data_IF_260218649499
#
_entry.id   IF_260218649499
#
_cell.length_a   1.000
_cell.length_b   1.000
_cell.length_c   1.000
_cell.angle_alpha   90.00
_cell.angle_beta   90.00
_cell.angle_gamma   90.00
#
_symmetry.space_group_name_H-M   'P 1'
#
loop_
_entity.id
_entity.type
_entity.pdbx_description
1 polymer ?
#
# COMPACT_ATOMS: atom_id res chain seq x y z
N UNK A 1 28.07 -9.97 60.61
CA UNK A 1 28.94 -9.65 59.53
C UNK A 1 28.44 -9.61 58.34
N UNK A 2 28.09 -11.13 57.79
CA UNK A 2 27.87 -12.10 56.87
C UNK A 2 26.52 -11.55 56.46
N UNK A 3 25.57 -11.80 56.78
CA UNK A 3 24.22 -11.20 56.80
C UNK A 3 23.52 -9.64 55.98
N UNK A 4 24.74 -8.78 56.55
CA UNK A 4 24.66 -7.62 55.98
C UNK A 4 25.60 -7.60 54.80
N UNK A 5 26.51 -7.90 54.23
CA UNK A 5 26.95 -8.07 53.18
C UNK A 5 26.11 -8.73 52.15
N UNK A 6 25.44 -9.83 52.87
CA UNK A 6 24.32 -10.30 51.41
C UNK A 6 22.92 -9.12 51.11
N UNK A 7 22.55 -8.35 51.93
CA UNK A 7 21.53 -7.46 51.79
C UNK A 7 22.01 -6.60 51.16
N UNK A 8 23.62 -5.61 51.08
CA UNK A 8 23.68 -4.79 50.38
C UNK A 8 23.91 -5.49 48.69
N UNK A 9 24.69 -6.75 48.83
CA UNK A 9 24.85 -7.33 47.41
C UNK A 9 23.23 -7.41 46.31
N UNK A 10 22.16 -7.70 47.53
CA UNK A 10 21.27 -8.26 46.68
C UNK A 10 20.27 -6.99 46.47
N UNK A 11 20.74 -5.91 46.75
CA UNK A 11 19.89 -4.24 46.98
C UNK A 11 20.74 -4.09 45.35
N UNK A 12 21.96 -4.16 45.75
CA UNK A 12 22.49 -3.56 44.38
C UNK A 12 22.15 -5.00 43.28
N UNK A 13 22.16 -5.68 43.08
CA UNK A 13 21.58 -6.82 42.33
C UNK A 13 20.34 -6.49 41.40
N UNK A 14 19.31 -6.09 42.55
CA UNK A 14 17.66 -5.19 42.53
C UNK A 14 17.87 -4.46 41.42
N UNK A 15 19.03 -3.15 42.14
CA UNK A 15 19.13 -2.19 41.46
C UNK A 15 19.67 -1.83 39.93
N UNK A 16 20.34 -2.70 39.87
CA UNK A 16 21.16 -3.23 38.32
C UNK A 16 19.90 -3.88 37.19
N UNK A 17 19.24 -4.97 38.04
CA UNK A 17 17.66 -5.22 37.18
C UNK A 17 16.74 -4.46 37.37
N UNK A 18 16.23 -3.39 37.22
CA UNK A 18 15.68 -1.97 37.27
C UNK A 18 16.25 -1.28 36.57
N UNK A 19 17.45 -0.72 36.43
CA UNK A 19 17.74 0.04 35.74
C UNK A 19 17.99 -0.75 34.20
N UNK A 20 18.32 -1.69 33.61
CA UNK A 20 18.02 -2.26 32.46
C UNK A 20 16.66 -1.90 31.40
N UNK A 21 15.98 -1.93 32.25
CA UNK A 21 14.28 -1.48 31.69
C UNK A 21 14.03 -0.15 30.96
N UNK A 22 14.64 0.94 31.38
CA UNK A 22 14.95 2.41 31.09
C UNK A 22 15.53 2.41 29.83
N UNK A 23 16.30 2.05 29.00
CA UNK A 23 17.05 2.07 27.88
C UNK A 23 16.31 1.49 26.53
N UNK A 24 14.85 1.26 26.29
CA UNK A 24 14.24 0.64 25.15
C UNK A 24 13.15 2.00 24.88
N UNK A 25 13.25 3.54 25.21
CA UNK A 25 12.48 4.37 24.27
C UNK A 25 13.60 5.07 23.52
N UNK A 26 13.67 4.31 22.64
CA UNK A 26 13.81 5.04 20.46
C UNK A 26 12.64 5.70 20.44
N UNK A 27 12.45 7.09 20.86
CA UNK A 27 11.69 7.43 20.21
C UNK A 27 12.50 8.54 19.00
N UNK A 28 11.21 9.43 17.69
CA UNK A 28 11.55 8.45 16.68
C UNK A 28 12.63 9.35 16.01
N UNK A 29 13.10 8.94 15.08
CA UNK A 29 14.02 8.86 14.00
C UNK A 29 14.79 10.58 14.44
N UNK A 30 16.12 10.20 13.73
CA UNK A 30 17.12 11.63 13.56
C UNK A 30 16.60 12.21 12.38
N UNK A 31 16.45 13.62 12.91
CA UNK A 31 16.14 14.51 11.96
C UNK A 31 16.95 14.83 10.79
N UNK A 32 17.75 14.39 11.00
CA UNK A 32 18.48 13.57 9.31
C UNK A 32 18.08 12.80 8.23
N UNK A 33 17.73 11.67 9.15
CA UNK A 33 16.85 10.41 8.42
C UNK A 33 15.72 10.67 8.03
N UNK A 34 14.75 11.91 8.50
CA UNK A 34 13.46 11.81 8.33
C UNK A 34 13.33 12.88 6.99
N UNK A 35 14.33 13.70 6.76
CA UNK A 35 14.47 14.54 5.66
C UNK A 35 15.18 13.81 4.67
N UNK A 36 16.27 12.80 4.46
CA UNK A 36 16.47 12.08 3.58
C UNK A 36 15.47 11.07 3.09
N UNK A 37 14.46 10.67 3.98
CA UNK A 37 13.08 10.14 4.15
C UNK A 37 11.95 10.99 2.96
N UNK A 38 12.08 11.84 3.47
CA UNK A 38 10.86 13.04 2.63
C UNK A 38 11.75 13.26 1.30
N UNK A 39 12.69 13.40 1.13
CA UNK A 39 13.43 13.56 -0.12
C UNK A 39 13.36 12.55 -0.88
N UNK A 40 12.80 11.43 -0.59
CA UNK A 40 13.23 9.55 -1.33
C UNK A 40 11.66 9.63 -1.46
N UNK A 41 10.33 9.97 -1.06
CA UNK A 41 9.33 10.08 -1.28
C UNK A 41 8.87 10.69 -1.80
N UNK A 42 9.27 12.29 -1.85
CA UNK A 42 9.13 13.04 -3.09
C UNK A 42 9.63 12.32 -4.43
N UNK A 43 10.80 12.03 -4.44
CA UNK A 43 11.43 11.73 -5.99
C UNK A 43 10.95 10.31 -6.43
N UNK A 44 10.39 9.47 -5.65
CA UNK A 44 9.32 8.26 -6.42
C UNK A 44 7.92 9.02 -6.38
N UNK A 45 7.73 10.01 -5.79
CA UNK A 45 5.93 10.43 -6.14
C UNK A 45 6.62 11.39 -7.47
N UNK A 46 7.55 12.27 -7.94
CA UNK A 46 7.59 12.56 -9.02
C UNK A 46 7.54 11.56 -10.46
N UNK A 47 8.17 10.57 -9.40
CA UNK A 47 8.66 9.66 -10.69
C UNK A 47 7.03 8.68 -11.02
N UNK A 48 6.60 8.24 -10.11
CA UNK A 48 5.30 7.76 -10.05
C UNK A 48 4.27 8.77 -11.06
N UNK A 49 4.43 10.05 -11.03
CA UNK A 49 3.71 11.04 -11.82
C UNK A 49 3.93 11.02 -13.24
N UNK A 50 5.36 10.63 -13.43
CA UNK A 50 5.92 10.57 -14.81
C UNK A 50 5.68 9.40 -15.43
N UNK A 51 5.75 8.28 -14.86
CA UNK A 51 5.73 7.28 -15.80
C UNK A 51 3.91 6.38 -15.45
N UNK A 52 3.43 6.83 -14.60
CA UNK A 52 1.83 6.80 -14.38
C UNK A 52 1.27 7.48 -15.89
N UNK A 53 1.14 6.41 -16.69
CA UNK A 53 0.04 6.87 -18.09
C UNK A 53 -1.38 5.89 -17.69
N UNK A 54 -1.61 4.93 -16.92
CA UNK A 54 -2.63 3.85 -16.55
C UNK A 54 -3.64 4.64 -15.29
N UNK A 55 -4.19 5.91 -15.30
CA UNK A 55 -5.24 6.61 -14.39
C UNK A 55 -6.36 5.79 -14.52
N UNK A 56 -7.08 5.47 -13.51
CA UNK A 56 -8.26 5.21 -13.44
C UNK A 56 -9.48 5.49 -14.88
N UNK A 57 -9.41 6.68 -15.19
CA UNK A 57 -10.57 6.39 -16.88
C UNK A 57 -9.64 6.11 -17.72
N UNK A 58 -8.73 6.15 -18.48
CA UNK A 58 -7.75 5.44 -19.24
C UNK A 58 -7.90 3.99 -19.38
N UNK A 59 -7.57 3.56 -17.97
CA UNK A 59 -8.12 1.64 -17.65
C UNK A 59 -9.17 1.29 -18.30
N UNK A 60 -10.23 2.36 -17.46
CA UNK A 60 -11.89 2.05 -17.63
C UNK A 60 -12.18 2.26 -19.42
N UNK A 61 -11.69 3.26 -19.89
CA UNK A 61 -12.10 3.52 -21.23
C UNK A 61 -11.41 2.13 -22.21
N UNK A 62 -10.14 1.90 -21.82
CA UNK A 62 -9.47 1.07 -22.39
C UNK A 62 -10.54 -0.40 -22.22
N UNK A 63 -10.55 -0.90 -20.95
CA UNK A 63 -11.27 -2.49 -20.66
C UNK A 63 -13.11 -1.92 -21.05
N UNK A 64 -13.57 -1.25 -21.25
CA UNK A 64 -14.96 -1.07 -22.03
C UNK A 64 -14.89 -1.15 -23.70
N UNK A 65 -14.21 -0.47 -24.57
CA UNK A 65 -13.34 -0.90 -25.51
C UNK A 65 -12.98 -2.23 -26.29
N UNK A 66 -12.35 -2.51 -25.05
CA UNK A 66 -11.91 -4.28 -25.61
C UNK A 66 -13.03 -4.95 -25.11
N UNK A 67 -13.80 -4.72 -23.97
CA UNK A 67 -15.28 -5.44 -23.60
C UNK A 67 -15.93 -5.36 -24.91
N UNK A 68 -16.32 -4.41 -25.76
CA UNK A 68 -17.14 -4.03 -26.85
C UNK A 68 -16.04 -4.46 -27.81
N UNK A 69 -15.73 -4.76 -28.56
CA UNK A 69 -14.50 -5.48 -29.68
C UNK A 69 -15.26 -6.88 -28.82
N UNK A 70 -14.52 -7.57 -28.29
CA UNK A 70 -14.99 -8.72 -27.89
C UNK A 70 -16.92 -9.07 -28.04
N UNK A 71 -17.37 -8.37 -27.55
CA UNK A 71 -19.07 -8.52 -27.92
C UNK A 71 -19.38 -8.08 -29.01
N UNK A 72 -18.81 -7.66 -29.92
CA UNK A 72 -19.10 -7.73 -31.37
C UNK A 72 -18.50 -8.74 -31.93
N UNK A 73 -17.17 -9.44 -31.24
CA UNK A 73 -16.89 -10.90 -32.34
C UNK A 73 -17.45 -11.81 -32.15
N UNK A 74 -18.19 -11.97 -30.74
CA UNK A 74 -19.47 -12.99 -30.39
C UNK A 74 -20.90 -12.51 -30.91
N UNK A 75 -21.34 -11.43 -31.00
CA UNK A 75 -22.63 -11.19 -31.60
C UNK A 75 -22.43 -11.78 -33.22
N UNK A 76 -21.23 -11.16 -33.83
CA UNK A 76 -21.14 -11.91 -34.87
C UNK A 76 -20.85 -13.54 -35.56
N UNK A 77 -19.96 -14.31 -34.83
CA UNK A 77 -20.05 -15.69 -34.40
C UNK A 77 -21.68 -16.33 -34.22
N UNK A 78 -22.65 -15.80 -33.54
CA UNK A 78 -23.90 -15.97 -32.84
C UNK A 78 -23.91 -15.83 -33.81
N UNK A 79 -24.89 -14.74 -34.48
CA UNK A 79 -25.04 -14.61 -36.04
C UNK A 79 -24.73 -15.14 -37.25
N UNK A 80 -23.91 -15.36 -37.78
CA UNK A 80 -23.11 -16.33 -39.04
C UNK A 80 -23.68 -17.87 -38.37
N UNK A 81 -23.31 -18.38 -37.17
CA UNK A 81 -24.28 -19.55 -36.47
C UNK A 81 -25.40 -19.71 -36.10
N UNK A 82 -26.37 -18.74 -36.47
CA UNK A 82 -27.87 -18.65 -36.49
C UNK A 82 -28.36 -18.69 -35.01
N UNK A 83 -27.54 -18.46 -34.26
CA UNK A 83 -27.68 -18.75 -32.57
C UNK A 83 -28.30 -17.41 -31.96
N UNK A 84 -28.89 -17.85 -30.53
CA UNK A 84 -29.49 -16.58 -30.05
C UNK A 84 -28.04 -16.32 -28.91
N UNK A 85 -28.60 -14.53 -29.03
CA UNK A 85 -27.40 -14.03 -27.96
C UNK A 85 -27.75 -14.14 -26.82
N UNK A 86 -26.74 -14.33 -26.07
CA UNK A 86 -27.16 -15.14 -24.82
C UNK A 86 -26.35 -14.30 -23.80
N UNK A 87 -25.72 -13.72 -24.17
CA UNK A 87 -24.20 -12.96 -23.05
C UNK A 87 -24.36 -11.09 -23.87
N UNK A 88 -24.62 -10.29 -22.78
CA UNK A 88 -24.45 -9.00 -22.32
C UNK A 88 -22.94 -8.47 -22.41
N UNK A 89 -22.72 -6.93 -22.99
CA UNK A 89 -21.59 -6.71 -23.55
C UNK A 89 -21.46 -6.10 -22.10
N UNK A 90 -21.64 -6.44 -20.76
CA UNK A 90 -21.09 -6.51 -19.17
C UNK A 90 -20.24 -7.52 -19.04
N UNK A 91 -20.72 -8.64 -19.58
CA UNK A 91 -20.30 -10.09 -19.45
C UNK A 91 -18.68 -9.97 -20.06
N UNK A 92 -18.75 -9.68 -21.07
CA UNK A 92 -17.13 -9.16 -21.41
C UNK A 92 -16.18 -8.18 -20.67
N UNK A 93 -16.67 -7.67 -19.80
CA UNK A 93 -15.76 -6.69 -19.02
C UNK A 93 -15.57 -7.24 -17.73
N UNK A 94 -13.97 -7.74 -17.25
CA UNK A 94 -13.58 -7.99 -16.50
C UNK A 94 -13.35 -6.57 -14.96
N UNK A 95 -14.43 -6.91 -13.86
CA UNK A 95 -14.54 -6.02 -12.97
C UNK A 95 -12.99 -6.10 -11.92
N UNK A 96 -12.40 -6.50 -12.21
CA UNK A 96 -10.79 -7.05 -11.80
C UNK A 96 -9.73 -6.08 -12.53
N UNK A 97 -9.82 -5.81 -13.50
CA UNK A 97 -9.22 -5.23 -14.57
C UNK A 97 -8.76 -4.07 -14.70
N UNK A 98 -9.65 -3.46 -13.92
CA UNK A 98 -8.83 -1.88 -13.26
C UNK A 98 -9.16 -1.38 -11.86
N UNK A 99 -9.12 -2.67 -11.41
CA UNK A 99 -9.28 -2.76 -9.64
C UNK A 99 -7.85 -2.18 -8.83
N UNK A 100 -6.90 -2.42 -9.49
CA UNK A 100 -5.44 -1.71 -8.90
C UNK A 100 -4.87 -0.35 -9.78
N UNK A 101 -5.60 0.76 -9.44
CA UNK A 101 -5.08 1.73 -9.46
C UNK A 101 -3.23 1.72 -9.06
N UNK A 102 -2.83 1.21 -10.24
CA UNK A 102 -0.87 1.02 -9.71
C UNK A 102 -0.37 2.47 -9.76
N UNK A 103 -1.21 3.80 -9.58
CA UNK A 103 -1.07 4.96 -9.81
C UNK A 103 -1.77 6.02 -9.14
N UNK A 104 -1.94 5.58 -7.32
CA UNK A 104 -2.42 6.64 -6.54
C UNK A 104 -1.40 7.48 -5.75
N UNK A 105 -0.66 8.04 -6.94
CA UNK A 105 1.04 8.58 -6.59
C UNK A 105 1.04 9.45 -5.32
N UNK A 106 -0.12 10.37 -5.16
CA UNK A 106 -0.83 10.76 -3.93
C UNK A 106 -1.15 9.67 -2.83
N UNK A 107 -1.84 9.04 -2.74
CA UNK A 107 -2.13 8.25 -1.64
C UNK A 107 -0.76 6.88 -1.22
N UNK A 108 0.33 6.82 -2.34
CA UNK A 108 1.59 6.15 -1.94
C UNK A 108 2.29 7.07 -1.45
N UNK A 109 2.52 7.80 -1.67
CA UNK A 109 3.56 9.06 -1.29
C UNK A 109 3.03 9.55 0.42
N UNK A 110 1.39 9.78 0.33
CA UNK A 110 1.02 9.56 1.97
C UNK A 110 1.55 8.51 3.23
N UNK A 111 1.43 7.29 2.63
CA UNK A 111 2.16 5.78 3.22
C UNK A 111 3.22 6.23 3.18
N UNK A 112 4.16 6.59 2.13
CA UNK A 112 5.73 6.63 1.99
C UNK A 112 5.49 7.56 3.30
N UNK A 113 5.09 8.81 3.41
CA UNK A 113 5.56 9.96 4.34
C UNK A 113 5.17 9.38 6.02
N UNK A 114 3.92 8.45 5.79
CA UNK A 114 3.85 8.05 7.10
C UNK A 114 4.70 6.97 7.78
N UNK A 115 5.33 6.10 6.85
CA UNK A 115 6.44 5.74 6.99
C UNK A 115 7.89 6.25 7.38
N UNK A 116 7.79 7.43 7.22
CA UNK A 116 8.99 8.34 7.76
C UNK A 116 8.68 8.60 8.69
N UNK A 117 7.78 9.00 9.13
CA UNK A 117 7.65 9.28 10.78
C UNK A 117 7.41 8.18 11.90
N UNK A 118 7.86 7.20 11.63
CA UNK A 118 7.85 5.66 12.52
C UNK A 118 7.09 5.13 12.71
N UNK A 119 5.36 5.70 12.29
CA UNK A 119 4.20 5.35 12.85
C UNK A 119 3.27 4.96 11.14
N UNK A 120 3.09 3.80 10.90
CA UNK A 120 2.18 3.40 9.72
C UNK A 120 1.06 2.72 10.08
N UNK A 121 -0.17 3.98 10.11
CA UNK A 121 -1.58 3.85 10.59
C UNK A 121 -2.23 2.61 9.19
N UNK A 122 -1.65 1.81 8.93
CA UNK A 122 -2.20 1.02 7.72
C UNK A 122 -3.25 0.00 8.24
N UNK A 123 -4.34 0.67 7.75
CA UNK A 123 -5.73 0.68 7.90
C UNK A 123 -6.05 -0.42 6.51
N UNK A 124 -6.33 -2.03 6.64
CA UNK A 124 -6.22 -2.53 5.22
C UNK A 124 -8.24 -2.44 4.84
N UNK A 125 -7.69 -1.07 4.00
CA UNK A 125 -9.05 -0.93 3.30
C UNK A 125 -8.77 -1.43 1.77
N UNK A 126 -9.88 -1.80 1.44
CA UNK A 126 -10.33 -2.31 -0.12
C UNK A 126 -9.57 -1.53 -1.06
N UNK A 127 -8.71 -1.89 -1.80
CA UNK A 127 -8.34 -0.86 -3.09
C UNK A 127 -9.64 -0.31 -3.22
N UNK A 128 -9.77 1.14 -3.96
CA UNK A 128 -10.11 2.37 -4.37
C UNK A 128 -10.60 1.56 -5.66
N UNK A 129 -12.01 1.04 -5.99
CA UNK A 129 -12.76 0.48 -7.11
C UNK A 129 -12.42 2.29 -8.26
N UNK A 130 -11.70 1.32 -9.24
CA UNK A 130 -12.36 2.58 -10.51
C UNK A 130 -13.90 2.36 -11.32
#
# INVERSE_FOLDING_TARGET
>A
MINSISRVVLLIGLALFLASCVSMTKQPGDKQAFAACRVACQQAAKQCNRVCRNNCPQCTAYANQTAARHYRKYVHEVCVEGGIIARDLKSYRDPLQCRKTTCNCRADYQVCMQSCGGVIHKRLQVSPVC
#
